data_IF_666861820643
#
_entry.id   IF_666861820643
#
_cell.length_a   1.000
_cell.length_b   1.000
_cell.length_c   1.000
_cell.angle_alpha   90.00
_cell.angle_beta   90.00
_cell.angle_gamma   90.00
#
_symmetry.space_group_name_H-M   'P 1'
#
loop_
_entity.id
_entity.type
_entity.pdbx_description
1 polymer ?
#
# COMPACT_ATOMS: atom_id res chain seq x y z
N UNK A 1 14.43 9.09 13.41
CA UNK A 1 13.19 9.09 12.32
C UNK A 1 13.51 8.49 11.63
N UNK A 2 12.30 7.66 10.85
CA UNK A 2 11.98 7.01 9.34
C UNK A 2 12.64 6.95 8.35
N UNK A 3 13.63 6.34 7.77
CA UNK A 3 14.13 6.79 5.96
C UNK A 3 13.24 6.72 5.24
N UNK A 4 12.70 8.04 4.56
CA UNK A 4 11.78 7.98 3.73
C UNK A 4 12.39 8.18 2.25
N UNK A 5 11.97 7.09 1.33
CA UNK A 5 12.21 7.12 -0.10
C UNK A 5 10.71 7.56 -1.02
N UNK A 6 10.85 8.82 -1.93
CA UNK A 6 11.71 9.66 -1.59
C UNK A 6 11.94 10.48 -0.31
N UNK A 7 12.85 10.83 0.17
CA UNK A 7 12.64 11.93 1.31
C UNK A 7 11.19 13.29 1.13
N UNK A 8 11.28 13.90 2.76
CA UNK A 8 9.79 14.48 2.66
C UNK A 8 9.87 16.11 1.91
N UNK A 9 11.21 16.04 1.95
CA UNK A 9 11.31 17.40 1.25
C UNK A 9 11.02 17.08 -0.45
N UNK A 10 11.62 15.96 -0.53
CA UNK A 10 11.36 15.88 -2.17
C UNK A 10 10.08 15.52 -2.68
N UNK A 11 9.15 14.83 -1.26
CA UNK A 11 7.83 14.90 -1.62
C UNK A 11 6.86 16.00 -1.99
N UNK A 12 7.59 17.18 -1.19
CA UNK A 12 6.56 18.40 -1.19
C UNK A 12 6.77 19.05 -2.34
N UNK A 13 7.86 18.54 -3.23
CA UNK A 13 8.43 19.20 -4.18
C UNK A 13 8.00 18.83 -5.46
N UNK A 14 6.97 17.73 -5.61
CA UNK A 14 6.05 17.05 -6.41
C UNK A 14 5.39 17.70 -7.18
N UNK A 15 5.02 17.73 -8.58
CA UNK A 15 4.26 18.12 -9.25
C UNK A 15 2.94 17.95 -9.20
N UNK A 16 2.93 16.45 -8.92
CA UNK A 16 1.31 16.50 -8.08
C UNK A 16 1.49 16.25 -6.65
N UNK A 17 0.96 16.57 -5.60
CA UNK A 17 1.20 16.93 -4.83
C UNK A 17 0.26 15.23 -4.01
N UNK A 18 0.67 14.46 -3.07
CA UNK A 18 -0.04 13.35 -2.46
C UNK A 18 -1.38 14.29 -1.73
N UNK A 19 -2.62 13.38 -1.76
CA UNK A 19 -3.44 13.17 -1.49
C UNK A 19 -3.72 13.70 0.01
N UNK A 20 -5.17 14.28 0.83
CA UNK A 20 -4.85 14.57 2.24
C UNK A 20 -4.95 13.38 3.05
N UNK A 21 -5.23 12.20 2.67
CA UNK A 21 -5.13 11.40 3.17
C UNK A 21 -3.74 10.45 3.40
N UNK A 22 -3.16 10.64 2.37
CA UNK A 22 -1.59 10.72 2.37
C UNK A 22 -1.04 11.36 2.68
N UNK A 23 -0.85 12.85 2.73
CA UNK A 23 -0.31 13.55 3.80
C UNK A 23 -0.10 13.50 5.11
N UNK A 24 -1.27 12.93 5.80
CA UNK A 24 -1.68 12.81 7.07
C UNK A 24 -0.90 11.04 7.62
N UNK A 25 -0.90 10.25 6.64
CA UNK A 25 -0.29 9.18 6.93
C UNK A 25 1.46 9.21 6.49
N UNK A 26 2.24 10.17 5.69
CA UNK A 26 3.31 11.07 5.65
C UNK A 26 3.51 11.17 6.77
N UNK A 27 3.12 12.10 7.96
CA UNK A 27 3.47 12.81 9.14
C UNK A 27 3.65 11.88 9.99
N UNK A 28 2.05 11.66 10.12
CA UNK A 28 1.77 9.88 11.36
C UNK A 28 3.39 9.18 11.18
N UNK A 29 3.62 8.94 10.70
CA UNK A 29 4.85 8.09 10.12
C UNK A 29 5.95 8.86 10.84
N UNK A 30 6.12 9.79 9.96
CA UNK A 30 7.73 10.27 10.33
C UNK A 30 7.93 10.93 11.70
N UNK A 31 6.67 11.37 12.44
CA UNK A 31 6.30 11.87 13.90
C UNK A 31 6.33 10.15 14.73
N UNK A 32 6.09 9.21 14.37
CA UNK A 32 5.65 7.81 15.26
C UNK A 32 6.61 7.03 14.85
N UNK A 33 8.03 6.75 13.77
CA UNK A 33 8.73 5.72 13.85
C UNK A 33 9.83 6.37 13.20
N UNK A 34 10.87 5.36 14.53
CA UNK A 34 12.13 5.21 14.08
C UNK A 34 13.25 4.70 13.19
N UNK A 35 14.20 5.67 13.27
CA UNK A 35 15.14 4.69 12.17
C UNK A 35 15.61 3.60 11.54
N UNK A 36 14.58 2.58 12.51
CA UNK A 36 14.72 0.96 12.33
C UNK A 36 13.95 0.72 11.45
N UNK A 37 12.99 1.56 10.38
CA UNK A 37 11.78 1.77 9.36
C UNK A 37 12.59 2.22 8.28
N UNK A 38 12.03 1.82 7.13
CA UNK A 38 12.52 2.51 6.17
C UNK A 38 10.58 2.55 5.25
N UNK A 39 10.47 3.90 4.39
CA UNK A 39 9.32 3.90 4.23
C UNK A 39 9.17 4.53 2.82
N UNK A 40 8.60 3.80 2.03
CA UNK A 40 8.43 4.36 0.46
C UNK A 40 7.03 4.79 0.28
N UNK A 41 7.20 5.63 -0.59
CA UNK A 41 5.91 6.11 -0.57
C UNK A 41 5.95 6.55 -2.44
N UNK A 42 4.84 5.56 -2.65
CA UNK A 42 4.60 5.71 -4.46
C UNK A 42 5.73 4.77 -4.80
N UNK A 43 6.10 4.01 -4.31
CA UNK A 43 7.01 3.10 -5.43
C UNK A 43 6.77 2.41 -6.33
N UNK A 44 7.28 2.20 -7.75
CA UNK A 44 7.09 1.73 -8.56
C UNK A 44 7.95 0.47 -8.72
N UNK A 45 6.91 -0.84 -8.78
CA UNK A 45 7.08 -2.40 -8.62
C UNK A 45 6.58 -3.34 -10.19
N UNK A 46 7.62 -3.15 -11.10
CA UNK A 46 7.58 -3.52 -11.95
C UNK A 46 5.65 -3.86 -12.56
N UNK A 47 5.01 -2.39 -12.75
CA UNK A 47 3.70 -1.90 -12.76
C UNK A 47 3.26 -2.23 -12.02
N UNK A 48 3.56 -2.03 -11.06
CA UNK A 48 2.66 -2.04 -9.19
C UNK A 48 3.17 -0.67 -8.72
N UNK A 49 2.20 0.20 -8.44
CA UNK A 49 2.44 1.35 -8.14
C UNK A 49 1.64 1.57 -6.21
N UNK A 50 1.96 0.81 -5.02
CA UNK A 50 1.32 0.98 -3.82
C UNK A 50 0.95 2.37 -3.02
N UNK A 51 0.67 3.26 -2.26
CA UNK A 51 0.63 4.35 -2.10
C UNK A 51 2.00 4.20 -0.84
N UNK A 52 1.76 3.30 0.03
CA UNK A 52 3.01 3.02 0.84
C UNK A 52 3.40 1.91 0.91
N UNK A 53 5.17 1.24 1.03
CA UNK A 53 5.58 0.46 1.39
C UNK A 53 6.40 0.45 2.67
N UNK A 54 6.44 0.27 3.96
CA UNK A 54 6.69 0.25 5.02
C UNK A 54 7.72 -0.89 5.78
N UNK A 55 9.22 -1.04 6.02
CA UNK A 55 9.83 -1.97 5.52
C UNK A 55 10.46 -1.66 7.00
N UNK A 56 10.44 -3.29 7.71
CA UNK A 56 11.27 -3.13 8.71
C UNK A 56 12.48 -4.60 9.01
N UNK A 57 13.60 -3.94 9.10
CA UNK A 57 14.65 -5.20 9.22
C UNK A 57 14.09 -6.42 10.30
N UNK A 58 14.56 -7.52 9.75
CA UNK A 58 14.32 -8.82 11.05
C UNK A 58 12.76 -8.78 11.56
N UNK A 59 11.67 -8.09 11.07
CA UNK A 59 10.43 -7.94 10.99
C UNK A 59 9.63 -8.60 10.06
N UNK A 60 9.23 -7.55 8.98
CA UNK A 60 8.38 -7.76 7.89
C UNK A 60 8.06 -6.18 7.15
N UNK A 61 6.58 -6.39 6.23
CA UNK A 61 7.20 -5.44 4.91
C UNK A 61 5.44 -5.18 5.18
N UNK A 62 5.22 -3.64 5.42
CA UNK A 62 3.34 -3.50 5.18
C UNK A 62 3.40 -2.54 4.19
N UNK A 63 2.56 -3.17 3.24
CA UNK A 63 1.73 -2.46 2.63
C UNK A 63 0.73 -1.48 2.78
N UNK A 64 0.44 -0.17 2.29
CA UNK A 64 -0.71 0.88 2.79
C UNK A 64 -1.34 1.25 1.37
N UNK A 65 -2.50 1.22 1.09
CA UNK A 65 -3.71 1.53 0.03
C UNK A 65 -4.12 2.69 0.84
N UNK A 66 -3.86 3.89 0.36
CA UNK A 66 -5.16 4.70 0.88
C UNK A 66 -5.95 5.29 0.18
N UNK A 67 -6.81 5.28 0.36
CA UNK A 67 -8.40 5.84 -0.28
C UNK A 67 -9.36 7.06 0.48
N UNK A 68 -9.01 8.24 -0.02
CA UNK A 68 -10.02 8.94 0.46
C UNK A 68 -11.44 8.83 0.46
N UNK A 69 -12.26 7.69 0.18
CA UNK A 69 -13.50 7.37 -0.11
C UNK A 69 -14.52 7.80 0.65
N UNK A 70 -15.05 8.65 0.54
CA UNK A 70 -16.36 8.73 0.63
C UNK A 70 -17.70 7.68 0.66
N UNK A 71 -17.88 6.47 1.55
CA UNK A 71 -18.40 5.32 0.88
C UNK A 71 -19.78 5.58 0.76
N UNK A 72 -20.63 6.75 1.35
CA UNK A 72 -21.55 6.86 -0.03
C UNK A 72 -21.83 7.08 -0.79
N UNK A 73 -20.86 7.37 -1.98
CA UNK A 73 -21.46 7.45 -3.22
C UNK A 73 -20.68 6.27 -3.94
N UNK A 74 -20.42 5.03 -3.08
CA UNK A 74 -20.31 3.46 -3.39
C UNK A 74 -21.28 2.45 -3.08
N UNK A 75 -21.59 1.68 -4.07
CA UNK A 75 -22.51 0.30 -3.78
C UNK A 75 -21.77 -1.01 -4.23
N UNK A 76 -22.25 -2.28 -3.73
CA UNK A 76 -21.75 -3.49 -4.66
C UNK A 76 -22.56 -4.15 -5.45
N UNK A 77 -22.46 -4.23 -6.52
CA UNK A 77 -23.33 -4.74 -7.32
C UNK A 77 -23.48 -6.03 -7.05
N UNK A 78 -24.93 -6.71 -8.02
CA UNK A 78 -24.86 -7.96 -7.41
C UNK A 78 -23.75 -9.38 -7.79
N UNK A 79 -22.26 -9.02 -7.81
CA UNK A 79 -21.57 -9.84 -7.94
C UNK A 79 -20.39 -8.98 -7.52
N UNK A 80 -20.70 -8.36 -6.34
CA UNK A 80 -19.85 -7.60 -5.20
C UNK A 80 -18.27 -6.60 -5.64
N UNK A 81 -18.53 -6.17 -7.09
CA UNK A 81 -17.78 -5.10 -7.85
C UNK A 81 -18.30 -3.89 -6.51
N UNK A 82 -17.36 -3.14 -6.63
CA UNK A 82 -17.97 -1.94 -6.68
C UNK A 82 -17.91 -0.84 -7.62
N UNK A 83 -18.98 0.28 -7.76
CA UNK A 83 -19.95 0.69 -8.56
C UNK A 83 -19.97 2.50 -7.76
N UNK A 84 -19.43 3.06 -8.24
CA UNK A 84 -20.34 4.36 -8.70
C UNK A 84 -21.88 4.50 -8.24
N UNK A 85 -22.26 5.36 -7.50
CA UNK A 85 -23.57 5.85 -7.20
C UNK A 85 -23.83 6.90 -8.61
N UNK A 86 -22.68 7.75 -9.29
CA UNK A 86 -22.99 8.50 -10.36
C UNK A 86 -23.28 8.06 -11.21
N UNK A 87 -22.92 7.06 -11.80
CA UNK A 87 -23.01 6.70 -13.00
C UNK A 87 -23.23 4.94 -12.91
N UNK A 88 -22.75 4.22 -11.85
CA UNK A 88 -22.52 2.40 -12.46
C UNK A 88 -21.21 1.97 -12.51
N UNK A 89 -20.09 3.25 -12.66
CA UNK A 89 -18.75 2.90 -13.41
C UNK A 89 -17.93 1.51 -12.16
N UNK A 90 -17.47 1.08 -12.85
CA UNK A 90 -16.68 -0.60 -12.21
C UNK A 90 -15.72 0.74 -11.86
N UNK A 91 -15.32 -0.03 -10.18
CA UNK A 91 -14.18 0.72 -9.67
C UNK A 91 -13.41 -1.06 -9.29
N UNK A 92 -11.94 -0.83 -9.00
CA UNK A 92 -10.97 -1.94 -9.15
C UNK A 92 -11.55 -1.94 -7.15
N UNK A 93 -11.66 -2.77 -6.71
CA UNK A 93 -11.55 -3.03 -5.27
C UNK A 93 -10.25 -2.48 -4.43
N UNK A 94 -10.30 -1.92 -3.48
CA UNK A 94 -8.71 -1.58 -3.11
C UNK A 94 -8.55 -2.49 -1.99
N UNK A 95 -9.23 -3.47 -1.87
CA UNK A 95 -8.88 -5.11 -0.66
C UNK A 95 -8.14 -5.73 -2.24
N UNK A 96 -8.71 -5.59 -3.24
CA UNK A 96 -8.36 -6.28 -4.40
C UNK A 96 -6.76 -5.96 -4.86
N UNK A 97 -6.76 -4.66 -5.12
CA UNK A 97 -5.33 -3.87 -5.05
C UNK A 97 -3.90 -4.58 -3.89
N UNK A 98 -4.43 -4.18 -2.83
CA UNK A 98 -3.19 -4.32 -1.77
C UNK A 98 -2.85 -5.71 -1.73
N UNK A 99 -4.17 -6.73 -2.04
CA UNK A 99 -3.77 -8.16 -1.95
C UNK A 99 -2.67 -8.52 -3.62
N UNK A 100 -2.92 -7.82 -4.53
CA UNK A 100 -2.65 -7.83 -5.44
C UNK A 100 -0.91 -7.42 -5.45
N UNK A 101 -0.82 -6.36 -5.17
CA UNK A 101 0.57 -6.06 -4.34
C UNK A 101 1.04 -7.00 -3.84
N UNK A 102 0.47 -7.39 -2.65
CA UNK A 102 1.52 -8.70 -1.92
C UNK A 102 1.47 -9.89 -2.79
N UNK A 103 0.81 -10.40 -3.44
CA UNK A 103 1.05 -11.43 -4.11
C UNK A 103 2.53 -11.23 -5.27
N UNK A 104 2.55 -9.99 -5.86
CA UNK A 104 3.15 -9.76 -6.76
C UNK A 104 4.68 -9.64 -6.28
N UNK A 105 4.81 -8.97 -5.02
CA UNK A 105 5.61 -8.42 -3.92
C UNK A 105 6.68 -9.95 -3.70
N UNK A 106 5.97 -10.91 -3.17
CA UNK A 106 6.25 -12.37 -3.09
C UNK A 106 6.65 -13.04 -4.28
N UNK A 107 5.83 -12.74 -5.58
CA UNK A 107 6.09 -13.19 -6.94
C UNK A 107 7.23 -13.04 -7.58
N UNK A 108 7.48 -12.07 -8.05
CA UNK A 108 8.32 -11.14 -8.56
C UNK A 108 9.65 -10.60 -8.15
N UNK A 109 9.57 -10.06 -6.67
CA UNK A 109 10.40 -9.10 -6.20
C UNK A 109 11.37 -9.56 -4.88
N UNK A 110 11.22 -10.63 -4.44
CA UNK A 110 11.74 -11.23 -3.80
C UNK A 110 11.93 -12.76 -3.60
N UNK A 111 13.27 -13.18 -4.43
CA UNK A 111 13.24 -14.48 -4.83
C UNK A 111 12.82 -15.74 -3.96
N UNK A 112 13.42 -15.38 -2.81
CA UNK A 112 13.59 -16.24 -1.32
C UNK A 112 12.18 -16.74 -1.35
N UNK A 113 11.26 -15.33 -1.08
CA UNK A 113 9.96 -15.30 -0.26
C UNK A 113 9.04 -16.44 -1.04
N UNK A 114 9.22 -16.34 -2.17
CA UNK A 114 8.07 -17.10 -2.78
C UNK A 114 8.53 -18.83 -2.56
N UNK A 115 9.49 -19.33 -2.40
CA UNK A 115 10.33 -20.07 -2.11
C UNK A 115 9.56 -20.72 -0.34
N UNK A 116 9.85 -19.70 0.14
CA UNK A 116 9.15 -19.68 1.50
C UNK A 116 7.99 -19.98 1.83
N UNK A 117 7.01 -19.56 1.01
CA UNK A 117 5.78 -19.24 1.07
C UNK A 117 5.19 -20.53 0.96
N UNK A 118 6.03 -21.55 0.11
CA UNK A 118 5.50 -23.04 -0.92
C UNK A 118 5.51 -23.65 0.37
N UNK A 119 7.30 -23.50 0.91
CA UNK A 119 7.67 -24.36 1.99
C UNK A 119 7.05 -24.26 3.16
N UNK A 120 6.28 -23.02 3.61
CA UNK A 120 5.60 -23.00 4.86
C UNK A 120 4.79 -21.64 4.48
N UNK A 121 3.13 -22.10 4.76
CA UNK A 121 2.18 -20.70 4.45
C UNK A 121 2.66 -19.91 5.40
N UNK A 122 2.93 -20.14 6.59
CA UNK A 122 3.19 -18.80 7.37
C UNK A 122 4.10 -17.93 7.34
N UNK A 123 4.87 -18.21 6.49
CA UNK A 123 6.06 -16.75 5.82
C UNK A 123 4.60 -16.75 4.82
N UNK A 124 3.56 -16.68 4.48
CA UNK A 124 2.63 -15.26 3.75
C UNK A 124 2.35 -14.16 5.04
N UNK A 125 2.60 -14.07 6.44
CA UNK A 125 2.48 -13.12 7.42
C UNK A 125 3.47 -12.31 7.16
N UNK A 126 4.97 -12.12 6.46
CA UNK A 126 5.54 -11.59 6.65
C UNK A 126 5.43 -10.21 6.16
N UNK A 127 4.35 -10.40 5.04
CA UNK A 127 4.08 -8.70 4.51
C UNK A 127 2.50 -8.94 4.61
N UNK A 128 2.07 -7.76 5.36
CA UNK A 128 0.46 -7.22 5.90
C UNK A 128 0.33 -6.34 5.09
N UNK A 129 -1.15 -6.33 4.74
CA UNK A 129 -1.83 -5.27 3.97
C UNK A 129 -2.51 -4.72 4.82
N UNK A 130 -2.63 -2.81 4.53
CA UNK A 130 -3.81 -1.94 5.11
C UNK A 130 -4.59 -1.20 4.30
N UNK A 131 -5.89 -1.10 4.50
CA UNK A 131 -6.57 0.33 3.57
C UNK A 131 -6.42 1.02 4.74
N UNK A 132 -6.36 2.52 4.33
CA UNK A 132 -6.79 3.51 5.12
C UNK A 132 -7.67 4.12 4.39
N UNK A 133 -8.71 4.50 4.89
CA UNK A 133 -10.02 4.94 4.17
C UNK A 133 -10.79 5.98 4.99
#
# INVERSE_FOLDING_TARGET
>A
MATFYPDIEQIRAFTVQPEEGEWYLLNFLNENLDDSFEVYFNPFLNGDRPDFIILREGYGVMIIEVKDWKLQHYHLDEKRRWRLNLNGSYIKSPIDQVLQYKENLYNLHIEDLLEYKIKNSKYWAIVCCRLLS
#
